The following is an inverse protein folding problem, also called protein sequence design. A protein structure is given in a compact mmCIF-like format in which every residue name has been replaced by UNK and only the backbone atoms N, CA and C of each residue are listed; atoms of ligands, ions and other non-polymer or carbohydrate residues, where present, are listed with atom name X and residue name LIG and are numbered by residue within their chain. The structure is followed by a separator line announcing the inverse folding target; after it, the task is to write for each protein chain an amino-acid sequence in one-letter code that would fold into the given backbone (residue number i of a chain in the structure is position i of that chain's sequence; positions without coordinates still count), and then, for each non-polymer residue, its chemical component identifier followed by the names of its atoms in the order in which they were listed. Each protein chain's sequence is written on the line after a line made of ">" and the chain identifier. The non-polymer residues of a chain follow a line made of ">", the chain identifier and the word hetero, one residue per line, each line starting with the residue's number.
data_IF_773116291128
#
_entry.id   IF_773116291128
#
_cell.length_a   1.000
_cell.length_b   1.000
_cell.length_c   1.000
_cell.angle_alpha   90.00
_cell.angle_beta   90.00
_cell.angle_gamma   90.00
#
_symmetry.space_group_name_H-M   'P 1'
#
loop_
_entity.id
_entity.type
_entity.pdbx_description
1 polymer ?
#
# COMPACT_ATOMS: atom_id res chain seq x y z
N UNK A 1 26.48 54.18 -1.15
CA UNK A 1 26.12 52.25 -0.39
C UNK A 1 24.78 51.87 -0.36
N UNK A 2 23.52 52.63 -0.54
CA UNK A 2 22.39 52.10 -0.80
C UNK A 2 21.97 51.87 -2.26
N UNK A 3 23.12 52.31 -3.39
CA UNK A 3 22.92 51.66 -4.61
C UNK A 3 22.81 50.27 -4.69
N UNK A 4 24.08 50.21 -4.16
CA UNK A 4 24.77 48.81 -4.22
C UNK A 4 23.83 47.48 -3.55
N UNK A 5 23.08 47.84 -2.38
CA UNK A 5 22.09 47.20 -1.73
C UNK A 5 20.66 47.22 -3.16
N UNK A 6 20.33 47.86 -3.49
CA UNK A 6 19.27 48.59 -4.84
C UNK A 6 19.88 47.61 -5.94
N UNK A 7 21.08 47.60 -6.37
CA UNK A 7 21.50 46.53 -7.47
C UNK A 7 21.33 45.17 -6.61
N UNK A 8 21.83 44.82 -5.74
CA UNK A 8 21.76 43.30 -4.96
C UNK A 8 20.26 42.63 -4.61
N UNK A 9 19.15 43.80 -4.65
CA UNK A 9 17.90 42.97 -4.39
C UNK A 9 17.40 43.05 -5.67
N UNK A 10 17.65 43.84 -6.89
CA UNK A 10 17.25 43.65 -8.25
C UNK A 10 17.66 42.15 -8.51
N UNK A 11 18.58 42.38 -8.77
CA UNK A 11 19.52 40.92 -9.30
C UNK A 11 18.63 39.43 -8.91
N UNK A 12 18.48 39.36 -7.26
CA UNK A 12 17.81 38.62 -6.34
C UNK A 12 16.52 38.38 -6.70
N UNK A 13 16.16 39.63 -7.16
CA UNK A 13 14.56 39.32 -7.59
C UNK A 13 14.34 38.77 -9.28
N UNK A 14 15.32 39.56 -10.08
CA UNK A 14 15.55 38.54 -11.59
C UNK A 14 15.41 37.16 -11.61
N UNK A 15 16.60 36.87 -10.95
CA UNK A 15 17.05 35.51 -10.51
C UNK A 15 15.62 34.67 -10.32
N UNK A 16 15.32 34.93 -9.38
CA UNK A 16 14.06 34.24 -8.67
C UNK A 16 12.77 34.13 -9.90
N UNK A 17 12.68 35.22 -10.43
CA UNK A 17 11.82 35.37 -11.46
C UNK A 17 12.08 34.81 -12.48
N UNK A 18 13.33 34.58 -13.26
CA UNK A 18 13.97 33.63 -14.32
C UNK A 18 13.86 31.85 -13.90
N UNK A 19 13.49 31.71 -12.42
CA UNK A 19 13.87 30.51 -11.78
C UNK A 19 12.05 30.27 -11.74
N UNK A 20 11.53 30.70 -11.52
CA UNK A 20 10.00 30.40 -11.33
C UNK A 20 9.81 30.31 -13.10
N UNK A 21 10.10 31.19 -13.53
CA UNK A 21 9.93 30.64 -15.24
C UNK A 21 10.48 29.36 -15.74
N UNK A 22 11.51 29.31 -15.59
CA UNK A 22 12.38 28.08 -16.32
C UNK A 22 11.56 26.73 -15.43
N UNK A 23 10.88 26.96 -13.74
CA UNK A 23 10.23 25.69 -13.31
C UNK A 23 8.78 25.71 -13.79
N UNK A 24 8.01 26.66 -14.22
CA UNK A 24 6.64 26.50 -14.90
C UNK A 24 6.91 25.94 -16.36
N UNK A 25 8.04 26.55 -16.97
CA UNK A 25 8.23 25.71 -18.34
C UNK A 25 8.17 24.26 -17.97
N UNK A 26 9.42 24.40 -17.22
CA UNK A 26 9.52 22.30 -17.12
C UNK A 26 8.43 21.70 -16.33
N UNK A 27 7.08 22.31 -15.74
CA UNK A 27 5.99 21.67 -15.43
C UNK A 27 5.50 21.78 -16.79
N UNK A 28 5.57 22.42 -18.14
CA UNK A 28 4.61 22.39 -18.88
C UNK A 28 4.29 21.40 -19.75
N UNK A 29 5.19 20.28 -19.67
CA UNK A 29 4.17 18.88 -21.24
C UNK A 29 5.59 18.22 -21.23
N UNK A 30 6.86 18.19 -20.81
CA UNK A 30 7.78 17.07 -20.61
C UNK A 30 7.64 15.89 -19.60
N UNK A 31 7.31 16.49 -18.19
CA UNK A 31 7.16 15.99 -16.82
C UNK A 31 5.82 14.85 -17.16
N UNK A 32 5.43 16.09 -17.91
CA UNK A 32 3.20 15.04 -17.89
C UNK A 32 3.16 13.96 -18.38
N UNK A 33 4.21 14.20 -19.68
CA UNK A 33 4.38 12.67 -20.52
C UNK A 33 5.05 11.39 -19.94
N UNK A 34 6.18 12.00 -19.44
CA UNK A 34 7.13 11.04 -18.53
C UNK A 34 6.15 10.59 -17.24
N UNK A 35 5.29 11.53 -16.31
CA UNK A 35 4.58 11.11 -15.81
C UNK A 35 3.30 9.94 -15.67
N UNK A 36 2.90 10.33 -17.09
CA UNK A 36 1.98 9.17 -17.74
C UNK A 36 2.46 7.80 -18.05
N UNK A 37 3.93 7.84 -18.72
CA UNK A 37 4.47 6.80 -18.62
C UNK A 37 4.59 5.90 -17.97
N UNK A 38 5.45 6.33 -16.56
CA UNK A 38 5.41 6.14 -15.30
C UNK A 38 3.79 5.46 -14.30
N UNK A 39 3.42 6.20 -14.44
CA UNK A 39 1.82 5.94 -13.88
C UNK A 39 1.14 4.78 -14.79
N UNK A 40 1.39 4.41 -16.59
CA UNK A 40 0.85 3.45 -17.00
C UNK A 40 1.76 1.92 -16.82
N UNK A 41 3.19 2.12 -16.43
CA UNK A 41 3.77 1.59 -16.41
C UNK A 41 3.43 0.71 -14.51
N UNK A 42 3.60 1.54 -14.01
CA UNK A 42 2.86 1.54 -12.67
C UNK A 42 1.90 0.25 -13.01
N UNK A 43 0.76 0.98 -13.61
CA UNK A 43 -0.37 -0.02 -14.11
C UNK A 43 0.10 -1.25 -14.22
N UNK A 44 0.37 -1.25 -15.63
CA UNK A 44 0.96 -2.43 -16.22
C UNK A 44 1.11 -3.48 -15.46
N UNK A 45 2.49 -2.71 -14.15
CA UNK A 45 3.31 -3.92 -13.35
C UNK A 45 2.28 -4.36 -11.94
N UNK A 46 1.15 -3.72 -12.22
CA UNK A 46 0.13 -3.62 -10.59
C UNK A 46 -0.55 -4.74 -11.50
N UNK A 47 -1.32 -4.75 -12.23
CA UNK A 47 -2.06 -5.99 -13.00
C UNK A 47 -1.00 -7.06 -13.43
N UNK A 48 -0.15 -7.09 -13.87
CA UNK A 48 0.51 -8.31 -13.99
C UNK A 48 0.92 -9.04 -12.51
N UNK A 49 1.44 -8.20 -11.77
CA UNK A 49 1.24 -8.89 -9.84
C UNK A 49 -0.25 -9.34 -9.32
N UNK A 50 -1.11 -8.98 -9.94
CA UNK A 50 -2.73 -9.42 -9.69
C UNK A 50 -2.94 -10.30 -10.25
N UNK A 51 -2.70 -10.58 -11.82
CA UNK A 51 -3.26 -11.68 -12.31
C UNK A 51 -1.95 -12.74 -12.69
N UNK A 52 -0.80 -12.37 -11.43
CA UNK A 52 0.13 -13.16 -11.31
C UNK A 52 -0.41 -13.49 -9.66
N UNK A 53 -1.06 -13.26 -8.98
CA UNK A 53 -1.58 -13.34 -7.47
C UNK A 53 -2.44 -13.57 -7.51
N UNK A 54 -3.76 -13.75 -9.10
CA UNK A 54 -4.92 -14.41 -8.72
C UNK A 54 -4.37 -15.90 -9.08
N UNK A 55 -3.79 -16.43 -10.24
CA UNK A 55 -2.82 -17.64 -10.51
C UNK A 55 -2.28 -18.51 -9.33
N UNK A 56 -1.92 -17.46 -8.25
CA UNK A 56 -1.35 -18.00 -7.26
C UNK A 56 -2.15 -18.33 -6.49
N UNK A 57 -3.93 -17.56 -5.89
CA UNK A 57 -4.26 -17.80 -5.37
C UNK A 57 -5.49 -18.88 -5.43
N UNK A 58 -5.04 -19.45 -6.65
CA UNK A 58 -6.12 -20.88 -7.23
C UNK A 58 -5.08 -22.08 -6.71
N UNK A 59 -3.80 -21.64 -6.45
CA UNK A 59 -2.64 -22.90 -5.91
C UNK A 59 -2.58 -22.93 -4.92
N UNK A 60 -2.85 -21.69 -3.77
CA UNK A 60 -2.68 -21.95 -2.64
C UNK A 60 -3.79 -21.79 -1.61
N UNK A 61 -5.26 -22.32 -2.12
CA UNK A 61 -6.20 -22.74 -1.22
C UNK A 61 -4.58 -23.79 -0.75
N UNK A 62 -4.53 -22.85 0.71
CA UNK A 62 -4.13 -24.56 1.49
C UNK A 62 -5.47 -24.33 2.29
N UNK A 63 -6.29 -25.51 1.84
CA UNK A 63 -7.21 -26.50 2.47
C UNK A 63 -6.78 -27.10 3.53
N UNK A 64 -7.46 -26.07 4.48
CA UNK A 64 -7.62 -26.53 5.68
C UNK A 64 -7.96 -27.96 5.55
N UNK A 65 -7.24 -29.13 5.89
CA UNK A 65 -7.81 -30.39 6.05
C UNK A 65 -8.13 -30.93 7.28
N UNK A 66 -7.66 -29.39 8.29
CA UNK A 66 -8.14 -29.46 9.91
C UNK A 66 -8.45 -28.23 10.32
N UNK A 67 -9.66 -28.42 10.83
CA UNK A 67 -10.62 -27.50 11.38
C UNK A 67 -9.62 -26.56 12.39
N UNK A 68 -10.13 -25.16 12.46
CA UNK A 68 -9.24 -24.39 13.28
C UNK A 68 -9.68 -25.16 14.93
N UNK A 69 -8.53 -24.50 15.69
CA UNK A 69 -9.07 -24.68 17.04
C UNK A 69 -8.85 -23.58 17.55
N UNK A 70 -10.06 -23.36 18.46
CA UNK A 70 -10.08 -22.17 19.64
C UNK A 70 -8.36 -22.29 20.73
N UNK A 71 -8.09 -20.54 20.52
CA UNK A 71 -7.06 -20.23 20.95
C UNK A 71 -6.01 -20.34 20.04
N UNK A 72 -5.83 -20.69 18.92
CA UNK A 72 -4.96 -20.73 17.44
C UNK A 72 -4.77 -19.76 17.52
N UNK A 73 -3.13 -20.07 17.42
CA UNK A 73 -2.42 -18.48 16.84
C UNK A 73 -2.61 -18.24 15.18
N UNK A 74 -2.99 -17.22 14.60
CA UNK A 74 -3.42 -17.18 13.32
C UNK A 74 -3.41 -15.54 12.95
N UNK A 75 -2.75 -15.47 11.23
CA UNK A 75 -2.57 -14.51 10.91
C UNK A 75 -3.80 -13.77 9.97
N UNK A 76 -3.87 -12.70 10.20
CA UNK A 76 -5.46 -11.85 9.39
C UNK A 76 -4.69 -11.09 8.65
N UNK A 77 -4.92 -11.56 7.41
CA UNK A 77 -4.48 -10.85 6.05
C UNK A 77 -4.42 -9.60 5.74
N UNK A 78 -5.80 -9.27 5.78
CA UNK A 78 -6.48 -7.82 5.74
C UNK A 78 -5.53 -6.65 6.58
N UNK A 79 -5.44 -7.14 8.18
CA UNK A 79 -5.02 -6.42 8.98
C UNK A 79 -3.30 -6.47 9.33
N UNK A 80 -3.18 -7.89 8.31
CA UNK A 80 -1.40 -8.11 8.10
C UNK A 80 -0.91 -7.93 9.80
N UNK A 81 -1.78 -8.75 10.71
CA UNK A 81 -1.49 -8.81 12.76
C UNK A 81 -1.40 -10.35 12.90
N UNK A 82 -1.09 -10.27 13.78
CA UNK A 82 -1.76 -11.97 14.39
C UNK A 82 -2.58 -12.00 15.43
N UNK A 83 -3.21 -13.03 15.35
CA UNK A 83 -4.31 -13.07 17.07
C UNK A 83 -4.31 -14.70 17.14
N UNK A 84 -5.29 -14.38 18.03
CA UNK A 84 -5.86 -15.94 18.36
C UNK A 84 -7.70 -15.95 18.27
N UNK A 85 -7.71 -17.22 17.76
CA UNK A 85 -9.11 -17.20 17.61
C UNK A 85 -9.81 -17.42 18.79
N UNK A 86 -10.91 -16.96 19.12
CA UNK A 86 -12.10 -16.76 20.12
C UNK A 86 -13.11 -17.71 19.92
N UNK A 87 -13.62 -17.83 18.29
CA UNK A 87 -14.84 -18.21 18.07
C UNK A 87 -14.32 -19.21 16.77
N UNK A 88 -14.94 -20.54 16.78
CA UNK A 88 -15.02 -21.23 15.44
C UNK A 88 -15.68 -20.34 14.26
N UNK A 89 -15.55 -20.64 13.03
CA UNK A 89 -16.17 -20.32 12.20
C UNK A 89 -17.60 -20.64 12.06
N UNK A 90 -18.73 -19.17 11.58
CA UNK A 90 -20.03 -20.09 11.65
C UNK A 90 -20.59 -20.15 10.02
N UNK A 91 -21.29 -20.69 9.72
CA UNK A 91 -22.11 -21.13 8.75
C UNK A 91 -21.77 -19.81 7.45
N UNK A 92 -21.22 -18.78 7.48
CA UNK A 92 -21.13 -17.57 6.51
C UNK A 92 -19.42 -17.40 6.43
N UNK A 93 -18.72 -18.24 7.40
CA UNK A 93 -17.39 -18.47 7.17
C UNK A 93 -16.48 -17.53 8.24
N UNK A 94 -17.54 -16.67 9.32
CA UNK A 94 -16.72 -15.93 10.00
C UNK A 94 -16.60 -16.07 11.80
N UNK A 95 -15.62 -15.80 11.65
CA UNK A 95 -15.01 -16.26 13.16
C UNK A 95 -14.31 -14.41 13.76
N UNK A 96 -14.61 -14.75 15.24
CA UNK A 96 -13.46 -14.09 16.23
C UNK A 96 -12.67 -13.96 16.53
N UNK A 97 -11.19 -13.27 16.23
CA UNK A 97 -10.08 -13.27 16.11
C UNK A 97 -9.52 -12.59 17.18
N UNK A 98 -9.00 -12.43 18.65
CA UNK A 98 -8.57 -11.15 19.40
C UNK A 98 -7.00 -10.97 18.99
N UNK A 99 -6.84 -9.99 18.57
CA UNK A 99 -5.74 -8.69 18.26
C UNK A 99 -4.99 -8.14 19.48
N UNK A 100 -4.35 -8.78 20.31
CA UNK A 100 -4.35 -7.55 21.68
C UNK A 100 -5.48 -7.74 22.46
N UNK A 101 -5.92 -6.18 22.72
CA UNK A 101 -6.97 -6.14 23.09
C UNK A 101 -8.28 -5.84 22.51
N UNK A 102 -7.89 -6.28 21.20
CA UNK A 102 -9.21 -5.45 20.23
C UNK A 102 -9.64 -7.18 19.75
N UNK A 103 -10.99 -7.65 19.47
CA UNK A 103 -12.05 -8.71 19.04
C UNK A 103 -12.26 -8.15 17.68
N UNK A 104 -11.42 -9.17 16.59
CA UNK A 104 -12.01 -8.32 15.39
C UNK A 104 -12.78 -9.75 14.70
N UNK A 105 -13.97 -9.59 13.78
CA UNK A 105 -14.48 -10.18 13.64
C UNK A 105 -13.99 -10.61 11.65
N UNK A 106 -13.55 -11.69 11.59
CA UNK A 106 -12.35 -11.65 10.49
C UNK A 106 -13.69 -13.50 9.66
N UNK A 107 -13.03 -13.30 8.37
CA UNK A 107 -13.73 -14.15 7.07
C UNK A 107 -12.33 -15.35 7.45
N UNK A 108 -13.13 -16.25 7.20
CA UNK A 108 -11.41 -17.50 7.32
C UNK A 108 -10.96 -17.81 5.86
N UNK A 109 -11.30 -17.04 5.12
CA UNK A 109 -10.99 -17.05 4.00
C UNK A 109 -9.62 -15.77 3.96
N UNK A 110 -9.70 -14.98 5.13
CA UNK A 110 -8.75 -13.96 5.44
C UNK A 110 -7.88 -14.41 6.28
N UNK A 111 -7.82 -15.12 7.16
CA UNK A 111 -6.58 -16.39 8.14
C UNK A 111 -5.92 -17.05 7.54
N UNK A 112 -4.29 -17.00 7.85
CA UNK A 112 -3.54 -18.07 7.42
C UNK A 112 -3.50 -18.40 8.89
N UNK A 113 -2.74 -20.03 8.88
CA UNK A 113 -2.43 -20.42 10.24
C UNK A 113 -0.49 -20.06 9.94
N UNK A 114 0.17 -19.79 11.19
CA UNK A 114 1.01 -20.03 11.81
C UNK A 114 1.70 -20.94 11.81
N UNK A 115 2.30 -21.47 10.69
CA UNK A 115 3.26 -22.96 10.91
C UNK A 115 4.19 -22.65 12.11
N UNK A 116 4.53 -23.55 12.98
CA UNK A 116 5.77 -23.45 13.83
C UNK A 116 6.62 -24.58 13.93
N UNK A 117 7.64 -23.59 12.63
CA UNK A 117 8.81 -24.44 12.33
C UNK A 117 9.49 -25.12 13.70
#
# INVERSE_FOLDING_TARGET
>A
MDEYIENSIYETEKFCRETINHINKARSKEQSTKLKKISEEILKKIDKINHSKMIKKENESNILNEPLMLGEEVKVLSLNENGYVQTLPDKNGNLQVKIGILKVNANISDIIRIEKL
#
